data_IF_477402483723
#
_entry.id   IF_477402483723
#
_cell.length_a   1.000
_cell.length_b   1.000
_cell.length_c   1.000
_cell.angle_alpha   90.00
_cell.angle_beta   90.00
_cell.angle_gamma   90.00
#
_symmetry.space_group_name_H-M   'P 1'
#
loop_
_entity.id
_entity.type
_entity.pdbx_description
1 polymer ?
#
# COMPACT_ATOMS: atom_id res chain seq x y z
N UNK A 1 -26.11 -1.22 -13.66
CA UNK A 1 -26.92 0.23 -13.46
C UNK A 1 -25.90 0.39 -12.35
N UNK A 2 -25.29 1.85 -12.35
CA UNK A 2 -24.78 2.01 -10.87
C UNK A 2 -25.52 3.17 -10.00
N UNK A 3 -25.50 2.44 -8.66
CA UNK A 3 -26.57 3.09 -7.88
C UNK A 3 -26.20 4.76 -6.97
N UNK A 4 -26.93 5.64 -7.00
CA UNK A 4 -25.99 6.65 -6.30
C UNK A 4 -25.21 6.38 -4.98
N UNK A 5 -25.84 4.86 -4.21
CA UNK A 5 -25.00 4.51 -3.11
C UNK A 5 -23.14 4.24 -3.61
N UNK A 6 -23.23 3.56 -4.85
CA UNK A 6 -21.81 3.17 -5.31
C UNK A 6 -21.03 4.44 -5.45
N UNK A 7 -21.49 5.26 -6.24
CA UNK A 7 -21.15 6.53 -6.38
C UNK A 7 -20.57 7.33 -5.44
N UNK A 8 -21.38 7.57 -4.21
CA UNK A 8 -20.72 7.93 -3.02
C UNK A 8 -19.63 7.51 -2.32
N UNK A 9 -19.41 6.12 -2.35
CA UNK A 9 -18.75 4.97 -1.61
C UNK A 9 -17.35 5.10 -2.56
N UNK A 10 -17.41 5.49 -3.78
CA UNK A 10 -16.34 5.42 -4.52
C UNK A 10 -15.52 6.52 -4.62
N UNK A 11 -16.82 7.79 -3.86
CA UNK A 11 -16.16 8.80 -3.77
C UNK A 11 -15.46 9.32 -2.28
N UNK A 12 -15.84 8.71 -1.44
CA UNK A 12 -15.52 8.18 0.12
C UNK A 12 -13.90 7.54 0.11
N UNK A 13 -13.75 6.39 -0.91
CA UNK A 13 -12.74 5.79 -1.46
C UNK A 13 -11.73 6.63 -1.68
N UNK A 14 -12.09 7.32 -2.62
CA UNK A 14 -10.97 8.18 -3.22
C UNK A 14 -10.58 9.40 -2.52
N UNK A 15 -11.14 9.73 -1.36
CA UNK A 15 -10.90 10.68 -0.70
C UNK A 15 -10.22 10.02 0.33
N UNK A 16 -10.42 8.58 0.35
CA UNK A 16 -9.44 8.08 1.76
C UNK A 16 -8.04 7.49 1.25
N UNK A 17 -8.44 6.90 -0.39
CA UNK A 17 -6.98 7.01 -1.20
C UNK A 17 -6.09 8.47 -1.13
N UNK A 18 -6.59 9.72 -1.57
CA UNK A 18 -5.61 11.25 -1.35
C UNK A 18 -4.94 11.08 0.15
N UNK A 19 -5.42 10.58 1.20
CA UNK A 19 -5.00 11.25 1.97
C UNK A 19 -3.81 10.03 2.40
N UNK A 20 -4.38 8.88 2.06
CA UNK A 20 -3.10 7.92 2.57
C UNK A 20 -2.30 8.15 2.10
N UNK A 21 -2.09 8.10 1.02
CA UNK A 21 -1.36 8.39 -0.17
C UNK A 21 -0.33 9.67 0.57
N UNK A 22 -0.99 10.69 1.00
CA UNK A 22 -0.86 12.53 1.56
C UNK A 22 -0.14 12.04 3.12
N UNK A 23 -0.24 11.12 3.65
CA UNK A 23 0.34 10.96 4.94
C UNK A 23 1.55 9.75 4.54
N UNK A 24 1.51 9.18 3.30
CA UNK A 24 2.96 8.38 3.51
C UNK A 24 3.61 8.99 2.71
N UNK A 25 3.34 10.23 1.95
CA UNK A 25 4.50 11.11 1.34
C UNK A 25 5.39 12.04 2.35
N UNK A 26 4.40 12.18 3.44
CA UNK A 26 4.73 13.12 4.79
C UNK A 26 5.71 12.11 5.63
N UNK A 27 5.69 10.71 5.24
CA UNK A 27 6.17 9.77 6.22
C UNK A 27 5.23 9.52 7.62
N UNK A 28 4.56 10.21 7.85
CA UNK A 28 3.30 10.09 9.04
C UNK A 28 2.47 9.17 9.25
N UNK A 29 2.55 8.53 10.42
CA UNK A 29 1.38 7.52 10.77
C UNK A 29 0.68 7.71 11.41
N UNK A 30 -0.74 7.10 11.45
CA UNK A 30 -1.89 7.54 12.60
C UNK A 30 -1.42 7.33 13.81
N UNK A 31 -1.65 8.30 14.63
CA UNK A 31 -1.13 8.38 15.98
C UNK A 31 -2.19 7.53 16.95
N UNK A 32 -1.27 6.18 17.67
CA UNK A 32 -2.41 5.47 18.64
C UNK A 32 -2.28 6.42 19.68
N UNK A 33 -1.65 7.20 20.17
CA UNK A 33 -1.54 8.05 21.27
C UNK A 33 -1.86 9.21 21.47
N UNK A 34 -2.80 10.04 22.01
CA UNK A 34 -2.79 11.32 21.92
C UNK A 34 -2.56 12.05 23.21
N UNK A 35 -2.02 13.11 23.75
CA UNK A 35 -2.81 13.87 25.17
C UNK A 35 -2.79 15.06 25.13
N UNK A 36 -3.67 15.20 25.88
CA UNK A 36 -4.56 16.95 25.54
C UNK A 36 -3.22 17.80 26.08
N UNK A 37 -3.47 19.00 25.32
CA UNK A 37 -2.53 20.31 25.58
C UNK A 37 -3.12 22.02 26.02
N UNK A 38 -3.88 21.83 27.62
CA UNK A 38 -4.06 22.19 27.83
C UNK A 38 -4.03 24.36 27.21
N UNK A 39 -2.73 24.41 26.43
CA UNK A 39 -2.63 25.94 26.05
C UNK A 39 -3.06 26.05 24.66
N UNK A 40 -3.09 24.49 23.73
CA UNK A 40 -4.03 24.78 22.78
C UNK A 40 -5.57 24.42 22.78
N UNK A 41 -5.83 23.70 23.98
CA UNK A 41 -7.35 22.90 23.84
C UNK A 41 -7.57 21.91 23.18
N UNK A 42 -6.31 21.45 22.75
CA UNK A 42 -6.23 20.21 21.63
C UNK A 42 -5.67 19.20 22.33
N UNK A 43 -6.16 17.89 21.19
CA UNK A 43 -5.68 16.72 21.40
C UNK A 43 -4.71 16.37 20.33
N UNK A 44 -3.12 16.39 21.02
CA UNK A 44 -1.65 16.13 20.16
C UNK A 44 -1.50 15.11 20.14
N UNK A 45 -0.81 13.94 18.97
CA UNK A 45 -0.53 12.47 18.63
C UNK A 45 1.09 12.55 19.69
N UNK A 46 1.48 11.76 20.18
CA UNK A 46 2.37 11.02 20.87
C UNK A 46 2.71 9.85 21.20
N UNK A 47 3.72 9.61 21.39
CA UNK A 47 4.18 8.32 21.61
C UNK A 47 3.65 7.55 23.18
N UNK A 48 3.33 6.50 23.13
CA UNK A 48 2.66 5.75 24.03
C UNK A 48 3.81 6.04 26.04
N UNK A 49 5.43 6.05 25.46
CA UNK A 49 6.06 6.57 26.88
C UNK A 49 5.82 8.10 27.19
N UNK A 50 5.61 8.70 26.53
CA UNK A 50 5.31 10.11 26.99
C UNK A 50 3.62 10.05 27.03
N UNK A 51 2.85 9.42 26.56
CA UNK A 51 1.20 9.63 27.60
C UNK A 51 1.57 8.58 28.47
N UNK A 52 1.90 7.67 28.86
CA UNK A 52 1.24 6.68 30.11
C UNK A 52 2.49 7.58 31.35
N UNK A 53 3.63 8.12 30.66
CA UNK A 53 4.67 8.89 32.52
C UNK A 53 4.71 10.46 32.33
N UNK A 54 3.56 10.67 31.33
CA UNK A 54 3.16 12.22 31.25
C UNK A 54 3.17 13.06 32.44
N UNK A 55 1.95 12.90 32.88
CA UNK A 55 0.89 13.13 34.18
C UNK A 55 0.07 14.21 33.61
N UNK A 56 0.10 13.90 32.01
CA UNK A 56 -1.17 14.71 31.52
C UNK A 56 -2.18 13.84 31.09
N UNK A 57 -3.27 14.92 30.77
CA UNK A 57 -5.11 13.50 30.47
C UNK A 57 -4.56 13.26 29.26
N UNK A 58 -4.43 11.92 28.83
CA UNK A 58 -3.98 10.94 27.70
C UNK A 58 -5.19 9.92 27.54
N UNK A 59 -5.24 9.35 26.37
CA UNK A 59 -6.49 8.85 25.56
C UNK A 59 -5.63 7.84 24.44
N UNK A 60 -5.80 6.33 24.69
CA UNK A 60 -5.21 5.35 23.73
C UNK A 60 -6.35 5.81 22.26
N UNK A 61 -6.01 6.05 20.89
CA UNK A 61 -7.32 6.18 19.92
C UNK A 61 -7.43 4.78 19.03
N UNK A 62 -6.50 3.65 19.39
CA UNK A 62 -6.72 2.28 19.21
C UNK A 62 -7.17 1.66 20.56
N UNK A 63 -8.36 0.78 20.01
CA UNK A 63 -8.67 -0.21 20.98
C UNK A 63 -7.64 -1.26 20.63
N UNK A 64 -7.37 -2.21 21.83
CA UNK A 64 -6.42 -3.66 21.90
C UNK A 64 -7.46 -4.31 21.16
N UNK A 65 -7.41 -4.82 20.03
CA UNK A 65 -7.76 -6.34 19.08
C UNK A 65 -8.78 -5.60 18.19
N UNK A 66 -8.92 -4.07 17.84
CA UNK A 66 -9.27 -3.70 16.83
C UNK A 66 -8.44 -3.45 15.56
N UNK A 67 -9.05 -3.62 14.23
CA UNK A 67 -8.24 -3.77 13.27
C UNK A 67 -7.78 -1.98 12.99
N UNK A 68 -6.41 -1.87 12.23
CA UNK A 68 -5.68 -0.78 12.49
C UNK A 68 -5.13 -0.60 11.28
N UNK A 69 -4.97 0.45 10.48
CA UNK A 69 -4.32 1.46 9.59
C UNK A 69 -3.49 1.77 10.07
N UNK A 70 -2.04 1.38 9.57
CA UNK A 70 -0.87 2.02 10.18
C UNK A 70 -0.86 3.94 9.52
N UNK A 71 -1.22 3.96 8.88
CA UNK A 71 -1.30 5.59 7.98
C UNK A 71 -2.82 6.54 8.33
N UNK A 72 -3.62 5.45 8.42
CA UNK A 72 -5.08 5.97 8.39
C UNK A 72 -5.96 5.91 10.04
N UNK A 73 -5.28 5.32 10.92
CA UNK A 73 -6.17 4.57 11.74
C UNK A 73 -6.85 3.77 11.62
N UNK A 74 -8.13 4.23 12.33
CA UNK A 74 -9.36 3.25 11.90
C UNK A 74 -10.28 3.33 10.67
N UNK A 75 -9.86 4.10 9.62
CA UNK A 75 -9.87 3.87 8.13
C UNK A 75 -9.35 3.02 8.07
N UNK A 76 -9.63 1.70 7.55
CA UNK A 76 -9.43 0.35 7.02
C UNK A 76 -9.51 0.66 5.39
N UNK A 77 -10.14 1.40 4.77
CA UNK A 77 -10.69 1.42 3.18
C UNK A 77 -9.36 0.79 2.20
N UNK A 78 -8.14 1.65 2.98
CA UNK A 78 -7.23 1.19 1.73
C UNK A 78 -6.32 -0.07 2.68
N UNK A 79 -6.17 0.29 3.43
CA UNK A 79 -5.85 -1.36 3.64
C UNK A 79 -6.52 -2.65 3.43
N UNK A 80 -7.77 -2.58 3.58
CA UNK A 80 -8.40 -4.23 2.86
C UNK A 80 -8.94 -3.97 1.71
N UNK A 81 -7.73 -3.35 0.96
CA UNK A 81 -8.08 -3.15 -0.73
C UNK A 81 -6.73 -3.83 -1.18
N UNK A 82 -6.82 -5.27 -1.54
CA UNK A 82 -5.71 -5.98 -1.92
C UNK A 82 -4.96 -5.57 -2.84
N UNK A 83 -5.98 -4.96 -3.94
CA UNK A 83 -5.47 -4.42 -5.40
C UNK A 83 -5.02 -3.31 -4.82
N UNK A 84 -5.36 -2.07 -4.26
CA UNK A 84 -4.27 -1.34 -4.00
C UNK A 84 -3.48 -1.46 -2.99
N UNK A 85 -3.17 -2.48 -2.02
CA UNK A 85 -1.93 -2.57 -1.04
C UNK A 85 -0.87 -3.70 -2.37
N UNK A 86 -1.40 -4.15 -3.66
CA UNK A 86 -0.38 -4.87 -4.19
C UNK A 86 0.47 -3.89 -5.02
N UNK A 87 -0.53 -2.68 -5.09
CA UNK A 87 0.53 -1.36 -5.95
C UNK A 87 1.45 -0.91 -5.39
N UNK A 88 1.23 -0.75 -4.17
CA UNK A 88 1.85 0.05 -2.96
C UNK A 88 3.15 -1.10 -2.58
N UNK A 89 2.74 -2.33 -2.81
CA UNK A 89 4.16 -3.17 -2.02
C UNK A 89 5.71 -2.64 -3.17
N UNK A 90 4.84 -2.20 -4.55
CA UNK A 90 6.24 -2.22 -5.68
C UNK A 90 6.89 -0.82 -5.51
N UNK A 91 6.19 0.03 -4.03
CA UNK A 91 7.54 1.49 -4.15
C UNK A 91 7.92 0.59 -2.93
N UNK A 92 9.63 0.74 -3.20
CA UNK A 92 10.58 0.39 -1.83
C UNK A 92 10.21 1.41 -0.85
N UNK A 93 10.72 1.02 0.60
CA UNK A 93 9.81 1.57 1.80
C UNK A 93 11.34 2.88 2.10
N UNK A 94 12.30 2.59 1.09
CA UNK A 94 13.12 4.12 1.65
C UNK A 94 13.13 5.17 -0.12
N UNK A 95 11.75 4.65 -0.67
CA UNK A 95 11.41 5.95 -2.15
C UNK A 95 10.56 6.65 -1.33
N UNK A 96 10.98 7.87 -0.36
CA UNK A 96 10.02 9.18 -0.40
C UNK A 96 9.41 9.73 -1.36
N UNK A 97 10.05 10.13 -2.82
CA UNK A 97 10.05 10.52 -3.53
C UNK A 97 8.92 9.86 -4.42
N UNK A 98 8.87 8.73 -4.70
CA UNK A 98 7.82 7.69 -5.22
C UNK A 98 6.54 8.46 -4.66
N UNK A 99 6.34 7.84 -3.34
CA UNK A 99 5.32 8.91 -2.40
C UNK A 99 4.60 9.84 -2.88
N UNK A 100 5.56 11.00 -3.54
CA UNK A 100 5.08 12.35 -3.40
C UNK A 100 4.68 12.22 -4.75
N UNK A 101 5.41 11.49 -5.93
CA UNK A 101 4.60 11.54 -7.04
C UNK A 101 3.42 11.12 -7.07
N UNK A 102 3.21 9.87 -6.53
CA UNK A 102 1.91 9.38 -6.35
C UNK A 102 0.82 10.33 -5.65
N UNK A 103 1.48 11.01 -4.76
CA UNK A 103 0.55 11.90 -4.35
C UNK A 103 0.13 13.32 -5.52
N UNK A 104 1.13 13.82 -5.96
CA UNK A 104 0.33 14.62 -7.02
C UNK A 104 -0.55 14.59 -8.08
N UNK A 105 -0.21 12.88 -8.64
CA UNK A 105 -1.07 12.15 -9.12
C UNK A 105 -3.03 11.99 -8.73
N UNK A 106 -2.65 11.82 -7.23
CA UNK A 106 -4.03 11.39 -6.60
C UNK A 106 -4.15 12.86 -6.23
N UNK A 107 -3.92 13.90 -6.44
CA UNK A 107 -4.36 15.18 -5.74
C UNK A 107 -5.29 15.69 -6.87
N UNK A 108 -4.91 15.90 -7.89
CA UNK A 108 -5.54 16.03 -9.18
C UNK A 108 -6.39 15.03 -9.82
N UNK A 109 -6.34 14.00 -9.45
CA UNK A 109 -7.81 12.99 -10.64
C UNK A 109 -7.62 11.67 -9.21
N UNK A 110 -8.44 11.92 -8.13
CA UNK A 110 -8.30 10.86 -7.08
C UNK A 110 -8.81 9.75 -7.71
N UNK A 111 -10.11 9.98 -8.31
CA UNK A 111 -10.99 8.95 -8.63
C UNK A 111 -10.57 7.62 -9.82
N UNK A 112 -9.74 8.58 -10.89
CA UNK A 112 -8.94 8.20 -12.06
C UNK A 112 -8.13 6.95 -11.30
N UNK A 113 -7.07 7.87 -10.46
CA UNK A 113 -5.98 7.02 -9.84
C UNK A 113 -6.61 5.83 -8.91
N UNK A 114 -7.87 6.04 -8.21
CA UNK A 114 -8.48 4.88 -8.04
C UNK A 114 -8.65 3.77 -8.84
N UNK A 115 -9.41 4.27 -9.79
CA UNK A 115 -9.96 2.66 -10.65
C UNK A 115 -8.47 2.26 -11.57
N UNK A 116 -7.39 2.79 -11.57
CA UNK A 116 -6.51 2.84 -12.60
C UNK A 116 -5.65 1.52 -11.79
N UNK A 117 -5.36 2.17 -10.88
CA UNK A 117 -4.25 1.44 -9.53
C UNK A 117 -5.03 0.04 -9.05
N UNK A 118 -6.50 0.34 -8.88
CA UNK A 118 -7.19 -0.67 -8.66
C UNK A 118 -7.00 -1.68 -10.04
N UNK A 119 -7.03 -1.37 -11.11
CA UNK A 119 -6.69 -2.38 -12.08
C UNK A 119 -5.86 -2.94 -12.39
N UNK A 120 -4.43 -2.04 -12.55
CA UNK A 120 -3.46 -2.52 -11.69
C UNK A 120 -2.64 -3.31 -11.18
N UNK A 121 -3.34 -3.05 -9.74
CA UNK A 121 -3.23 -4.16 -8.45
C UNK A 121 -3.72 -5.48 -9.10
N UNK A 122 -4.80 -5.64 -9.43
CA UNK A 122 -5.67 -6.64 -9.87
C UNK A 122 -4.51 -7.29 -10.94
N UNK A 123 -3.91 -7.28 -11.70
CA UNK A 123 -3.09 -7.64 -12.90
C UNK A 123 -1.78 -7.90 -11.98
N UNK A 124 -1.07 -7.27 -11.44
CA UNK A 124 0.22 -7.13 -10.27
C UNK A 124 -0.46 -8.71 -9.73
N UNK A 125 -1.59 -8.95 -8.91
CA UNK A 125 -2.11 -10.27 -7.96
C UNK A 125 -2.48 -11.47 -9.03
N UNK A 126 -2.59 -11.58 -10.26
CA UNK A 126 -2.69 -12.44 -11.15
C UNK A 126 -1.99 -12.83 -11.55
N UNK A 127 -0.78 -11.87 -11.81
CA UNK A 127 0.42 -12.37 -12.38
C UNK A 127 1.15 -13.17 -11.44
N UNK A 128 1.61 -12.76 -10.01
CA UNK A 128 1.86 -13.15 -9.45
C UNK A 128 1.38 -14.38 -8.51
N UNK A 129 -0.03 -14.78 -8.36
CA UNK A 129 -1.17 -15.82 -8.44
C UNK A 129 -0.28 -16.95 -9.19
N UNK A 130 -0.14 -16.45 -10.52
CA UNK A 130 -0.31 -17.41 -11.87
C UNK A 130 1.45 -18.19 -12.11
N UNK A 131 2.22 -17.93 -11.39
CA UNK A 131 3.42 -18.74 -11.77
C UNK A 131 3.98 -19.61 -10.67
N UNK A 132 4.41 -20.45 -10.52
CA UNK A 132 4.61 -21.45 -11.37
C UNK A 132 3.91 -23.03 -10.67
N UNK A 133 3.52 -23.90 -11.61
CA UNK A 133 3.10 -25.38 -11.43
C UNK A 133 4.76 -25.73 -11.91
N UNK A 134 4.80 -25.94 -11.02
CA UNK A 134 6.93 -26.87 -11.22
C UNK A 134 6.38 -27.96 -12.45
N UNK A 135 6.80 -26.94 -13.48
CA UNK A 135 6.81 -27.52 -14.77
C UNK A 135 8.72 -28.38 -14.53
N UNK A 136 8.31 -29.50 -14.35
CA UNK A 136 9.31 -30.27 -14.41
C UNK A 136 9.77 -30.33 -16.15
N UNK A 137 11.15 -29.90 -15.82
CA UNK A 137 12.07 -29.66 -17.38
C UNK A 137 13.17 -29.24 -16.98
N UNK A 138 14.38 -30.24 -16.30
CA UNK A 138 15.57 -30.01 -16.14
C UNK A 138 15.90 -29.18 -17.36
N UNK A 139 17.14 -28.71 -17.23
CA UNK A 139 17.48 -27.64 -18.66
C UNK A 139 18.03 -28.51 -19.65
N UNK A 140 18.29 -29.91 -19.67
CA UNK A 140 18.37 -30.98 -20.43
C UNK A 140 17.46 -31.08 -21.44
N UNK A 141 15.89 -30.50 -21.35
CA UNK A 141 14.89 -30.49 -22.04
C UNK A 141 15.23 -29.72 -23.00
N UNK A 142 15.40 -28.34 -22.95
CA UNK A 142 15.71 -27.82 -23.84
C UNK A 142 17.29 -28.38 -24.84
N UNK A 143 17.70 -28.71 -24.66
CA UNK A 143 19.16 -29.32 -25.42
C UNK A 143 18.50 -30.39 -26.34
N UNK A 144 17.55 -31.16 -25.98
CA UNK A 144 17.07 -31.96 -26.59
C UNK A 144 16.56 -31.65 -28.22
N UNK A 145 16.17 -30.56 -28.25
CA UNK A 145 16.16 -30.09 -30.08
C UNK A 145 17.03 -30.90 -31.06
N UNK A 146 17.07 -31.74 -31.64
CA UNK A 146 17.94 -32.03 -32.38
C UNK A 146 18.26 -31.36 -33.54
N UNK A 147 19.42 -30.70 -33.88
CA UNK A 147 20.24 -30.35 -34.70
C UNK A 147 21.22 -28.74 -34.11
N UNK A 148 21.31 -28.74 -32.89
CA UNK A 148 22.65 -27.41 -32.49
C UNK A 148 23.50 -27.99 -31.85
N UNK A 149 24.33 -28.99 -31.63
CA UNK A 149 25.38 -29.54 -31.60
C UNK A 149 26.41 -28.29 -31.03
N UNK A 150 27.46 -28.12 -30.04
CA UNK A 150 28.71 -27.55 -29.77
C UNK A 150 29.79 -28.33 -30.68
N UNK A 151 29.59 -28.10 -31.59
CA UNK A 151 30.68 -28.86 -32.72
C UNK A 151 31.32 -27.93 -33.85
N UNK A 152 31.25 -26.48 -33.64
CA UNK A 152 31.52 -25.47 -34.61
C UNK A 152 32.70 -24.58 -33.85
N UNK A 153 32.97 -24.81 -33.01
CA UNK A 153 34.47 -23.98 -31.91
C UNK A 153 35.08 -24.68 -31.42
N UNK A 154 36.14 -25.24 -32.08
CA UNK A 154 37.48 -25.33 -31.81
C UNK A 154 38.37 -26.21 -32.88
N UNK A 155 38.47 -25.69 -33.89
CA UNK A 155 39.62 -25.02 -34.05
C UNK A 155 40.75 -25.78 -34.67
N UNK A 156 41.43 -26.08 -35.63
CA UNK A 156 42.66 -26.25 -36.39
C UNK A 156 43.40 -27.36 -35.36
#
# INVERSE_FOLDING_TARGET
MTTAADVLESRREAVALRRYVREQAAGRAAPEWVIYDDRLGAWLSTSEAQATGGGRDWRRVRQPGEPWCSTLGRDLTIATDDSLQAVFATIGEDDPGAWRRLFLDVDRAPARCLSDWRARGRRLLAAVSGDPVATGGNLAGRFAARGTGKRSLAGV
#
